data_IF_227101295031
#
_entry.id   IF_227101295031
#
_cell.length_a   1.000
_cell.length_b   1.000
_cell.length_c   1.000
_cell.angle_alpha   90.00
_cell.angle_beta   90.00
_cell.angle_gamma   90.00
#
_symmetry.space_group_name_H-M   'P 1'
#
loop_
_entity.id
_entity.type
_entity.pdbx_description
1 polymer ?
#
# COMPACT_ATOMS: atom_id res chain seq x y z
N UNK A 1 -78.99 18.70 -29.39
CA UNK A 1 -78.00 17.28 -28.67
C UNK A 1 -77.08 17.15 -29.14
N UNK A 2 -75.55 18.17 -28.97
CA UNK A 2 -74.94 18.15 -28.14
C UNK A 2 -74.14 17.37 -27.76
N UNK A 3 -72.77 17.18 -28.36
CA UNK A 3 -71.86 16.54 -27.73
C UNK A 3 -71.38 15.07 -27.13
N UNK A 4 -70.06 14.58 -26.58
CA UNK A 4 -70.09 13.30 -26.70
C UNK A 4 -69.76 12.17 -27.78
N UNK A 5 -69.08 12.15 -28.73
CA UNK A 5 -68.27 11.03 -29.55
C UNK A 5 -67.06 11.60 -29.31
N UNK A 6 -66.20 12.11 -28.70
CA UNK A 6 -64.87 12.84 -28.71
C UNK A 6 -64.08 12.31 -27.53
N UNK A 7 -64.62 11.33 -26.91
CA UNK A 7 -63.51 10.90 -25.95
C UNK A 7 -63.60 9.59 -25.36
N UNK A 8 -63.66 8.34 -26.16
CA UNK A 8 -62.56 7.28 -26.52
C UNK A 8 -61.32 7.61 -25.86
N UNK A 9 -60.94 7.90 -25.16
CA UNK A 9 -60.00 8.02 -24.40
C UNK A 9 -58.66 7.30 -24.61
N UNK A 10 -57.28 7.26 -25.46
CA UNK A 10 -56.32 7.29 -24.95
C UNK A 10 -55.71 6.94 -23.53
N UNK A 11 -56.34 5.13 -23.71
CA UNK A 11 -55.96 4.48 -22.78
C UNK A 11 -55.27 3.05 -22.83
N UNK A 12 -54.68 2.64 -24.46
CA UNK A 12 -53.21 2.31 -24.22
C UNK A 12 -52.40 2.62 -23.85
N UNK A 13 -52.52 2.64 -22.44
CA UNK A 13 -50.94 2.65 -21.42
C UNK A 13 -50.24 1.45 -22.34
N UNK A 14 -49.36 2.03 -22.63
CA UNK A 14 -48.05 1.37 -23.27
C UNK A 14 -47.14 0.50 -21.85
N UNK A 15 -47.82 -0.98 -21.75
CA UNK A 15 -46.76 -1.58 -20.31
C UNK A 15 -45.73 -1.79 -20.79
N UNK A 16 -44.88 -0.88 -20.62
CA UNK A 16 -43.38 -1.60 -21.06
C UNK A 16 -42.90 -2.30 -19.99
N UNK A 17 -43.13 -3.45 -20.33
CA UNK A 17 -42.27 -4.31 -18.98
C UNK A 17 -40.44 -4.36 -19.39
N UNK A 18 -40.32 -3.32 -18.87
CA UNK A 18 -39.02 -3.50 -18.70
C UNK A 18 -38.16 -4.56 -17.47
N UNK A 19 -37.93 -5.87 -18.04
CA UNK A 19 -37.64 -6.69 -17.30
C UNK A 19 -36.81 -6.42 -16.84
N UNK A 20 -36.35 -5.94 -15.08
CA UNK A 20 -35.08 -6.44 -14.83
C UNK A 20 -34.55 -7.17 -14.38
N UNK A 21 -33.32 -7.70 -15.39
CA UNK A 21 -31.96 -8.45 -15.26
C UNK A 21 -31.10 -8.28 -14.03
N UNK A 22 -32.02 -9.19 -13.37
CA UNK A 22 -30.65 -9.42 -12.17
C UNK A 22 -29.29 -9.76 -12.40
N UNK A 23 -28.64 -8.57 -12.28
CA UNK A 23 -27.01 -8.79 -13.17
C UNK A 23 -26.59 -9.77 -11.39
N UNK A 24 -26.88 -11.43 -11.68
CA UNK A 24 -25.98 -11.70 -10.91
C UNK A 24 -24.43 -11.59 -10.64
N UNK A 25 -23.79 -10.88 -10.40
CA UNK A 25 -22.82 -10.41 -10.32
C UNK A 25 -21.75 -11.29 -9.69
N UNK A 26 -21.31 -12.82 -10.43
CA UNK A 26 -20.65 -13.94 -10.28
C UNK A 26 -19.23 -13.21 -9.30
N UNK A 27 -19.07 -13.82 -7.18
CA UNK A 27 -18.10 -13.37 -6.91
C UNK A 27 -16.18 -13.45 -7.54
N UNK A 28 -16.35 -12.24 -8.53
CA UNK A 28 -14.87 -12.27 -8.65
C UNK A 28 -14.25 -12.30 -7.50
N UNK A 29 -13.33 -13.51 -7.12
CA UNK A 29 -12.60 -13.41 -6.16
C UNK A 29 -11.11 -12.69 -6.57
N UNK A 30 -11.06 -11.38 -6.58
CA UNK A 30 -9.90 -10.66 -7.25
C UNK A 30 -9.29 -11.28 -5.84
N UNK A 31 -7.94 -11.49 -5.91
CA UNK A 31 -6.72 -11.93 -4.97
C UNK A 31 -5.99 -10.60 -4.90
N UNK A 32 -6.92 -9.70 -3.83
CA UNK A 32 -6.25 -9.05 -3.56
C UNK A 32 -4.75 -8.89 -2.89
N UNK A 33 -3.68 -8.41 -3.95
CA UNK A 33 -2.46 -8.93 -2.99
C UNK A 33 -2.31 -7.57 -1.71
N UNK A 34 -1.79 -8.10 -0.90
CA UNK A 34 -2.26 -7.72 0.21
C UNK A 34 -1.33 -6.48 0.28
N UNK A 35 -1.62 -5.34 1.01
CA UNK A 35 -1.11 -4.08 0.59
C UNK A 35 0.24 -4.02 1.66
N UNK A 36 1.62 -3.13 1.32
CA UNK A 36 2.27 -3.35 1.78
C UNK A 36 2.51 -2.96 2.87
N UNK A 37 3.27 -3.01 3.62
CA UNK A 37 3.02 -2.67 5.35
C UNK A 37 4.43 -2.48 5.81
N UNK A 38 4.75 -1.82 6.36
CA UNK A 38 5.71 -1.46 7.35
C UNK A 38 5.33 -1.23 9.10
N UNK A 39 6.71 -1.70 10.01
CA UNK A 39 6.26 -1.89 11.36
C UNK A 39 6.85 -0.64 12.07
N UNK A 40 6.27 0.15 12.48
CA UNK A 40 7.39 1.23 12.96
C UNK A 40 6.55 1.23 14.56
N UNK A 41 7.90 0.70 15.38
CA UNK A 41 7.84 0.58 16.77
C UNK A 41 6.56 -0.21 17.25
N UNK A 42 6.73 -1.49 16.39
CA UNK A 42 5.33 -2.39 16.98
C UNK A 42 3.91 -2.08 16.21
N UNK A 43 3.85 -0.54 15.53
CA UNK A 43 2.94 -0.43 14.98
C UNK A 43 2.68 -1.06 13.60
N UNK A 44 1.59 -1.01 13.09
CA UNK A 44 1.59 -2.13 11.32
C UNK A 44 1.02 -0.74 10.86
N UNK A 45 1.37 0.01 10.31
CA UNK A 45 1.25 0.96 8.83
C UNK A 45 1.05 0.44 7.51
N UNK A 46 0.34 0.39 6.57
CA UNK A 46 0.15 0.67 5.22
C UNK A 46 1.17 1.60 4.67
N UNK A 47 1.93 1.56 3.96
CA UNK A 47 2.97 1.76 3.27
C UNK A 47 2.90 1.84 1.91
N UNK A 48 2.44 2.82 0.95
CA UNK A 48 2.35 2.40 -0.80
C UNK A 48 3.88 2.16 -1.24
N UNK A 49 4.77 3.30 -0.57
CA UNK A 49 6.08 3.59 -1.13
C UNK A 49 7.31 2.69 -0.68
N UNK A 50 6.72 1.46 -0.18
CA UNK A 50 8.02 0.78 0.38
C UNK A 50 8.35 0.27 0.23
N UNK A 51 8.35 -0.58 -1.45
CA UNK A 51 9.58 -0.43 -2.76
C UNK A 51 10.55 0.55 -3.10
N UNK A 52 10.34 2.09 -2.80
CA UNK A 52 10.85 3.22 -3.16
C UNK A 52 11.28 3.07 -1.75
N UNK A 53 11.15 3.08 -0.92
CA UNK A 53 11.84 3.09 0.39
C UNK A 53 13.31 2.18 0.67
N UNK A 54 12.89 1.00 0.23
CA UNK A 54 13.59 -0.38 0.25
C UNK A 54 14.81 0.35 -0.71
N UNK A 55 14.65 0.72 -1.82
CA UNK A 55 15.05 0.94 -2.75
C UNK A 55 16.83 2.19 -2.18
N UNK A 56 15.71 3.10 -1.55
CA UNK A 56 16.41 4.27 -0.87
C UNK A 56 17.21 4.16 0.23
N UNK A 57 16.69 2.76 1.42
CA UNK A 57 17.92 2.70 2.68
C UNK A 57 19.44 2.22 1.83
N UNK A 58 18.92 1.20 1.04
CA UNK A 58 19.99 0.07 0.15
C UNK A 58 20.72 1.00 -0.47
N UNK A 59 20.74 1.92 -1.36
CA UNK A 59 21.22 2.97 -2.23
C UNK A 59 22.05 3.99 -1.20
N UNK A 60 21.26 4.52 -0.46
CA UNK A 60 21.87 5.33 0.58
C UNK A 60 23.42 5.07 1.44
N UNK A 61 23.81 5.84 1.99
CA UNK A 61 24.99 5.79 2.66
C UNK A 61 24.73 5.51 4.59
N UNK A 62 23.50 4.49 4.82
CA UNK A 62 22.99 3.69 6.49
C UNK A 62 24.22 3.86 7.22
N UNK A 63 25.47 3.31 6.46
CA UNK A 63 26.39 3.05 7.49
C UNK A 63 27.16 4.64 7.86
N UNK A 64 26.66 5.72 7.25
CA UNK A 64 26.95 7.18 8.14
C UNK A 64 26.39 7.07 9.38
N UNK A 65 26.90 7.71 10.34
CA UNK A 65 26.55 8.52 11.16
C UNK A 65 25.22 9.49 11.39
N UNK A 66 25.52 10.30 9.97
CA UNK A 66 24.70 11.52 9.69
C UNK A 66 23.15 10.75 8.96
N UNK A 67 23.18 9.57 8.57
CA UNK A 67 22.10 8.69 7.59
C UNK A 67 20.70 9.83 8.51
N UNK A 68 19.89 9.89 7.39
CA UNK A 68 18.53 10.48 8.39
C UNK A 68 17.50 9.95 6.58
N UNK A 69 16.73 9.90 6.86
CA UNK A 69 15.45 9.69 6.11
C UNK A 69 13.97 9.96 6.74
N UNK A 70 13.26 10.72 5.82
CA UNK A 70 11.47 11.30 6.36
C UNK A 70 10.99 9.66 5.18
N UNK A 71 9.65 9.95 5.73
CA UNK A 71 8.69 8.48 5.15
C UNK A 71 7.62 9.41 5.46
N UNK A 72 6.75 9.13 3.70
CA UNK A 72 5.33 9.99 4.44
C UNK A 72 4.37 8.47 4.29
N UNK A 73 3.30 8.42 5.35
CA UNK A 73 2.97 6.77 5.96
C UNK A 73 1.22 7.78 5.73
N UNK A 74 0.36 6.60 5.11
CA UNK A 74 -0.62 7.05 4.92
C UNK A 74 -1.42 5.89 5.87
N UNK A 75 -2.55 6.31 6.90
CA UNK A 75 -3.35 5.24 7.34
C UNK A 75 -4.13 4.74 6.41
N UNK A 76 -4.84 3.57 6.92
CA UNK A 76 -5.68 2.98 5.52
C UNK A 76 -7.28 3.93 6.25
N UNK A 77 -7.64 3.73 7.11
CA UNK A 77 -8.75 4.58 7.81
C UNK A 77 -8.87 5.88 7.30
N UNK A 78 -8.13 6.80 7.65
CA UNK A 78 -8.59 8.56 7.14
C UNK A 78 -7.67 9.00 6.13
N UNK A 79 -7.29 9.35 5.45
CA UNK A 79 -6.50 9.47 4.26
C UNK A 79 -5.17 10.88 5.16
N UNK A 80 -5.20 10.64 6.29
CA UNK A 80 -4.57 11.69 6.72
C UNK A 80 -2.89 10.94 6.77
N UNK A 81 -2.08 12.06 6.16
CA UNK A 81 -0.63 11.48 5.96
C UNK A 81 0.41 12.20 6.85
N UNK A 82 1.19 10.78 7.75
CA UNK A 82 1.56 11.29 8.43
C UNK A 82 3.30 11.07 7.97
N UNK A 83 4.60 12.03 8.51
CA UNK A 83 5.52 11.96 8.29
C UNK A 83 6.54 11.27 9.98
N UNK A 84 6.93 10.24 9.08
CA UNK A 84 8.44 9.74 9.71
C UNK A 84 9.13 9.51 9.79
N UNK A 85 10.22 10.68 10.46
CA UNK A 85 11.75 11.18 10.37
C UNK A 85 12.33 10.22 11.41
N UNK A 86 13.93 9.54 10.51
CA UNK A 86 14.83 9.08 11.47
C UNK A 86 16.21 9.45 11.25
N UNK A 87 16.56 10.14 12.65
CA UNK A 87 18.16 10.61 11.85
C UNK A 87 19.10 9.35 12.87
N UNK A 88 20.92 9.44 12.42
CA UNK A 88 21.11 8.84 13.49
C UNK A 88 22.22 7.62 13.06
N UNK A 89 23.02 6.78 13.70
CA UNK A 89 23.37 5.56 13.24
C UNK A 89 22.71 4.62 12.85
N UNK A 90 22.59 4.17 11.66
CA UNK A 90 20.96 3.19 11.50
C UNK A 90 22.16 2.03 11.10
N UNK A 91 21.21 0.57 11.78
CA UNK A 91 21.82 -0.46 11.40
C UNK A 91 20.35 -1.16 10.33
N UNK A 92 20.87 -2.11 9.36
CA UNK A 92 20.36 -2.99 8.46
C UNK A 92 20.52 -3.76 8.42
N UNK A 93 19.07 -4.63 8.50
CA UNK A 93 19.17 -5.99 8.72
C UNK A 93 18.50 -6.78 7.79
N UNK A 94 18.68 -7.77 7.13
CA UNK A 94 18.12 -8.61 6.35
C UNK A 94 17.91 -10.04 6.61
N UNK A 95 16.72 -10.72 6.86
CA UNK A 95 16.99 -12.03 7.52
C UNK A 95 17.56 -12.08 8.78
N UNK A 96 17.94 -11.41 9.57
CA UNK A 96 19.01 -11.29 10.58
C UNK A 96 20.52 -11.20 9.98
N UNK A 97 20.60 -11.00 9.05
CA UNK A 97 21.89 -10.73 8.42
C UNK A 97 21.84 -8.96 8.48
N UNK A 98 23.34 -8.68 9.13
CA UNK A 98 23.51 -6.92 9.06
C UNK A 98 24.21 -6.92 8.01
N UNK A 99 23.87 -5.79 7.81
CA UNK A 99 24.32 -5.41 6.36
C UNK A 99 25.44 -4.18 6.52
N UNK A 100 26.73 -4.76 5.79
CA UNK A 100 27.84 -3.81 5.59
C UNK A 100 27.88 -2.79 4.54
N UNK A 101 28.30 -1.96 4.36
CA UNK A 101 28.52 -0.88 3.54
C UNK A 101 28.52 -1.56 2.07
N UNK A 102 29.25 -2.67 2.10
CA UNK A 102 29.65 -3.25 0.69
C UNK A 102 28.43 -4.76 0.29
N UNK A 103 27.27 -4.45 1.03
CA UNK A 103 26.61 -5.28 0.65
C UNK A 103 25.55 -5.65 -0.71
N UNK A 104 25.33 -7.11 -0.64
CA UNK A 104 25.02 -7.76 -2.25
C UNK A 104 23.93 -6.59 -2.88
N UNK A 105 22.90 -5.69 -2.29
CA UNK A 105 21.88 -5.06 -2.37
C UNK A 105 22.03 -3.76 -3.46
N UNK A 106 23.75 -3.61 -3.82
CA UNK A 106 23.63 -2.50 -4.37
C UNK A 106 23.28 -1.85 -5.61
N UNK A 107 22.65 -3.38 -6.30
CA UNK A 107 22.09 -2.72 -7.49
C UNK A 107 20.02 -3.21 -7.68
N UNK A 108 19.43 -2.28 -8.87
CA UNK A 108 18.54 -2.11 -9.06
C UNK A 108 18.00 -3.37 -9.48
N UNK A 109 18.16 -4.35 -9.46
CA UNK A 109 17.92 -5.84 -10.44
C UNK A 109 17.72 -6.59 -8.83
N UNK A 110 19.10 -6.66 -7.96
CA UNK A 110 18.81 -7.15 -7.06
C UNK A 110 17.94 -6.48 -6.26
N UNK A 111 17.78 -4.72 -5.67
CA UNK A 111 16.49 -5.20 -4.77
C UNK A 111 15.08 -5.26 -5.29
N UNK A 112 14.71 -4.94 -6.77
CA UNK A 112 13.76 -5.50 -7.67
C UNK A 112 13.25 -7.27 -6.71
N UNK A 113 14.52 -7.75 -6.89
CA UNK A 113 14.34 -9.06 -6.76
C UNK A 113 13.90 -9.17 -4.82
N UNK A 114 14.54 -8.62 -3.93
CA UNK A 114 14.33 -8.19 -2.93
C UNK A 114 12.74 -8.24 -2.63
N UNK A 115 12.87 -7.09 -3.35
CA UNK A 115 11.43 -6.65 -2.94
C UNK A 115 10.03 -7.16 -3.12
N UNK A 116 10.12 -8.32 -4.01
CA UNK A 116 9.03 -9.41 -4.24
C UNK A 116 8.91 -10.55 -2.75
N UNK A 117 10.03 -10.59 -2.36
CA UNK A 117 10.27 -11.49 -1.38
C UNK A 117 10.11 -10.40 0.01
N UNK A 118 9.98 -9.62 0.41
CA UNK A 118 9.90 -9.35 1.50
C UNK A 118 8.57 -9.66 1.93
N UNK A 119 8.63 -9.80 3.01
CA UNK A 119 7.17 -10.02 4.14
C UNK A 119 6.85 -8.73 4.77
N UNK A 120 7.81 -8.22 5.52
CA UNK A 120 7.71 -7.58 6.37
C UNK A 120 9.31 -6.29 6.83
N UNK A 121 8.80 -5.35 7.15
CA UNK A 121 9.65 -4.44 7.50
C UNK A 121 9.76 -3.70 8.88
N UNK A 122 10.42 -3.52 9.93
CA UNK A 122 10.25 -3.12 10.93
C UNK A 122 11.84 -1.85 11.46
N UNK A 123 11.20 -0.58 11.53
CA UNK A 123 12.04 0.21 11.74
C UNK A 123 11.85 0.57 13.39
N UNK A 124 12.88 0.59 14.39
CA UNK A 124 12.88 0.46 15.90
C UNK A 124 14.30 1.71 15.63
N UNK A 125 13.73 2.85 16.80
CA UNK A 125 14.60 3.69 17.23
C UNK A 125 15.27 3.49 18.42
N UNK A 126 16.34 3.30 18.98
CA UNK A 126 17.03 3.25 19.74
C UNK A 126 17.59 4.58 20.58
N UNK A 127 17.88 4.84 21.61
CA UNK A 127 18.26 5.95 21.94
C UNK A 127 19.73 5.89 21.25
N UNK A 128 20.66 5.35 20.56
CA UNK A 128 21.97 5.83 20.16
C UNK A 128 22.27 5.24 19.18
N UNK A 129 21.00 4.02 18.72
CA UNK A 129 20.69 3.44 17.19
C UNK A 129 19.78 3.09 16.91
N UNK A 130 19.13 3.57 15.44
CA UNK A 130 18.43 2.79 14.38
C UNK A 130 18.45 1.99 13.94
N UNK A 131 17.40 1.05 13.95
CA UNK A 131 17.47 -0.35 13.47
C UNK A 131 15.95 -0.54 12.45
N UNK A 132 16.99 -0.70 11.22
CA UNK A 132 15.85 -1.64 10.13
C UNK A 132 15.93 -2.78 9.91
N UNK A 133 14.58 -3.72 10.16
CA UNK A 133 15.04 -4.80 9.84
C UNK A 133 14.17 -5.29 8.98
N UNK A 134 14.34 -5.88 8.15
CA UNK A 134 14.08 -6.93 6.62
C UNK A 134 13.74 -7.94 6.90
N UNK A 135 12.78 -8.73 6.52
CA UNK A 135 12.27 -10.04 6.70
C UNK A 135 12.17 -10.19 5.26
N UNK A 136 12.20 -11.37 4.80
CA UNK A 136 12.06 -12.11 3.46
C UNK A 136 11.04 -13.21 4.08
N UNK A 137 10.54 -13.84 2.95
CA UNK A 137 10.01 -15.38 2.67
C UNK A 137 10.48 -15.88 1.69
#
# INVERSE_FOLDING_TARGET
MVRYLFLFFFFVSTISIAQEKKINLDEVSVYKKALPAISISGVKYSFRDRDKFVSYILKGAFWRDDFSFKISLQKFTHNEIFYYQMSGPTLIKIDNEILSKYHKYNSFKKIKKLNFKIKNISLKKFISLNVIAITTK
#
